data_IF_189329458051
#
_entry.id   IF_189329458051
#
_cell.length_a   1.000
_cell.length_b   1.000
_cell.length_c   1.000
_cell.angle_alpha   90.00
_cell.angle_beta   90.00
_cell.angle_gamma   90.00
#
_symmetry.space_group_name_H-M   'P 1'
#
loop_
_entity.id
_entity.type
_entity.pdbx_description
1 polymer ?
#
# COMPACT_ATOMS: atom_id res chain seq x y z
N UNK A 1 29.42 -18.61 -23.49
CA UNK A 1 28.82 -18.04 -22.48
C UNK A 1 28.37 -16.76 -22.32
N UNK A 2 29.36 -15.90 -22.24
CA UNK A 2 29.51 -14.61 -21.82
C UNK A 2 28.54 -14.11 -23.22
N UNK A 3 28.47 -14.63 -24.69
CA UNK A 3 27.67 -14.14 -25.87
C UNK A 3 26.19 -14.35 -25.74
N UNK A 4 26.20 -15.13 -24.70
CA UNK A 4 24.02 -15.60 -24.51
C UNK A 4 23.91 -14.73 -23.64
N UNK A 5 24.33 -14.47 -22.43
CA UNK A 5 24.65 -13.46 -21.49
C UNK A 5 24.01 -11.97 -22.02
N UNK A 6 24.93 -11.37 -23.01
CA UNK A 6 25.04 -10.81 -23.88
C UNK A 6 23.64 -10.56 -24.54
N UNK A 7 23.91 -11.52 -25.48
CA UNK A 7 22.36 -11.45 -26.35
C UNK A 7 20.86 -11.44 -25.74
N UNK A 8 20.99 -12.10 -24.23
CA UNK A 8 19.67 -11.75 -23.47
C UNK A 8 19.41 -10.26 -23.23
N UNK A 9 20.24 -9.60 -23.35
CA UNK A 9 20.45 -8.46 -22.51
C UNK A 9 20.21 -7.48 -23.48
N UNK A 10 21.00 -7.94 -24.57
CA UNK A 10 20.90 -7.09 -26.05
C UNK A 10 19.44 -7.12 -26.35
N UNK A 11 18.70 -8.54 -26.41
CA UNK A 11 17.10 -8.29 -26.42
C UNK A 11 16.24 -7.54 -25.92
N UNK A 12 16.75 -7.77 -25.00
CA UNK A 12 15.25 -6.70 -24.09
C UNK A 12 16.09 -5.32 -24.15
N UNK A 13 16.84 -4.91 -24.24
CA UNK A 13 17.18 -3.10 -24.69
C UNK A 13 16.66 -3.01 -26.10
N UNK A 14 16.31 -3.85 -27.21
CA UNK A 14 16.07 -3.65 -28.03
C UNK A 14 14.44 -3.67 -28.50
N UNK A 15 14.04 -4.11 -27.52
CA UNK A 15 12.52 -4.32 -27.58
C UNK A 15 12.08 -3.35 -26.91
N UNK A 16 11.36 -1.94 -27.57
CA UNK A 16 10.79 -0.98 -26.95
C UNK A 16 9.29 -1.35 -26.39
N UNK A 17 8.84 -2.16 -26.57
CA UNK A 17 7.66 -2.39 -26.54
C UNK A 17 7.48 -3.78 -24.91
N UNK A 18 8.94 -4.34 -24.94
CA UNK A 18 9.14 -4.82 -23.33
C UNK A 18 9.30 -3.70 -22.34
N UNK A 19 10.35 -2.73 -23.02
CA UNK A 19 11.09 -1.91 -22.16
C UNK A 19 9.54 -1.16 -21.21
N UNK A 20 9.01 -0.51 -22.68
CA UNK A 20 7.67 0.08 -21.90
C UNK A 20 6.42 -0.48 -21.08
N UNK A 21 6.53 -1.72 -21.16
CA UNK A 21 5.82 -2.60 -20.63
C UNK A 21 6.25 -2.74 -18.86
N UNK A 22 7.84 -2.93 -18.97
CA UNK A 22 8.38 -3.40 -17.14
C UNK A 22 8.11 -1.39 -16.88
N UNK A 23 8.06 -0.58 -17.55
CA UNK A 23 8.28 0.74 -16.90
C UNK A 23 6.58 1.05 -16.72
N UNK A 24 5.90 0.72 -17.51
CA UNK A 24 4.35 0.85 -16.76
C UNK A 24 4.02 0.09 -15.91
N UNK A 25 4.28 -1.32 -15.40
CA UNK A 25 4.00 -2.45 -14.27
C UNK A 25 5.05 -1.72 -13.74
N UNK A 26 6.11 -1.21 -13.53
CA UNK A 26 6.96 -0.65 -12.26
C UNK A 26 5.67 0.47 -11.65
N UNK A 27 5.64 1.20 -12.36
CA UNK A 27 4.48 2.36 -12.14
C UNK A 27 3.84 1.77 -11.72
N UNK A 28 3.33 0.76 -11.75
CA UNK A 28 1.58 0.52 -11.39
C UNK A 28 1.80 -0.20 -9.97
N UNK A 29 2.87 -1.23 -10.15
CA UNK A 29 3.31 -1.66 -8.55
C UNK A 29 3.64 -0.45 -7.37
N UNK A 30 4.45 0.90 -7.83
CA UNK A 30 4.41 1.69 -6.88
C UNK A 30 3.31 2.52 -6.68
N UNK A 31 1.76 2.46 -7.46
CA UNK A 31 0.89 3.29 -7.38
C UNK A 31 -0.27 2.42 -6.38
N UNK A 32 -0.11 0.89 -6.62
CA UNK A 32 -0.43 0.13 -5.48
C UNK A 32 -0.02 0.41 -3.96
N UNK A 33 1.12 0.36 -4.11
CA UNK A 33 2.22 0.16 -3.01
C UNK A 33 1.92 1.54 -2.03
N UNK A 34 1.66 2.50 -2.52
CA UNK A 34 1.31 3.73 -2.02
C UNK A 34 -0.72 3.81 -1.58
N UNK A 35 -1.55 3.07 -1.98
CA UNK A 35 -2.43 3.08 -2.03
C UNK A 35 -2.86 2.01 -0.85
N UNK A 36 -1.84 0.96 -0.82
CA UNK A 36 -2.20 0.28 0.29
C UNK A 36 -1.78 0.67 1.65
N UNK A 37 -0.30 1.57 1.48
CA UNK A 37 0.01 2.66 2.62
C UNK A 37 -1.11 3.35 3.14
N UNK A 38 -1.67 4.32 1.91
CA UNK A 38 -2.96 5.00 2.40
C UNK A 38 -3.81 4.45 3.16
N UNK A 39 -4.76 3.29 2.76
CA UNK A 39 -5.72 2.13 2.92
C UNK A 39 -4.90 1.95 5.04
N UNK A 40 -3.85 1.14 4.69
CA UNK A 40 -3.50 1.18 6.34
C UNK A 40 -3.74 2.06 7.32
N UNK A 41 -2.97 3.37 6.66
CA UNK A 41 -3.17 4.76 7.56
C UNK A 41 -4.28 4.86 8.00
N UNK A 42 -5.40 4.78 7.00
CA UNK A 42 -6.96 5.34 7.12
C UNK A 42 -7.50 4.31 8.12
N UNK A 43 -7.70 2.47 7.74
CA UNK A 43 -7.75 1.71 9.25
C UNK A 43 -7.07 2.14 10.48
N UNK A 44 -6.18 2.43 10.16
CA UNK A 44 -5.30 2.68 12.29
C UNK A 44 -6.33 3.84 12.24
N UNK A 45 -6.92 4.63 11.81
CA UNK A 45 -7.54 6.20 12.10
C UNK A 45 -8.71 5.52 12.59
N UNK A 46 -9.22 5.14 11.77
CA UNK A 46 -10.71 4.45 12.21
C UNK A 46 -10.46 3.89 13.28
N UNK A 47 -9.86 2.72 13.31
CA UNK A 47 -10.01 1.82 14.34
C UNK A 47 -9.56 2.67 15.39
N UNK A 48 -8.23 3.88 15.84
CA UNK A 48 -8.48 4.67 17.04
C UNK A 48 -9.57 5.31 17.45
N UNK A 49 -9.85 6.32 16.17
CA UNK A 49 -11.42 6.85 16.52
C UNK A 49 -12.55 5.47 16.82
N UNK A 50 -12.80 4.48 16.81
CA UNK A 50 -14.01 3.53 17.17
C UNK A 50 -13.67 3.67 18.54
N UNK A 51 -12.42 3.35 19.28
CA UNK A 51 -11.44 2.86 20.46
C UNK A 51 -11.76 4.16 21.38
N UNK A 52 -12.00 5.36 20.54
CA UNK A 52 -12.31 6.36 21.55
C UNK A 52 -13.16 6.62 21.35
N UNK A 53 -14.44 6.24 20.24
CA UNK A 53 -15.64 6.50 20.86
C UNK A 53 -16.39 5.37 21.83
N UNK A 54 -15.65 4.05 21.68
CA UNK A 54 -15.93 3.26 22.72
C UNK A 54 -15.75 3.77 24.72
N UNK A 55 -14.30 4.67 24.55
CA UNK A 55 -14.02 4.40 25.94
C UNK A 55 -14.77 6.35 26.27
N UNK A 56 -15.29 6.84 25.47
CA UNK A 56 -16.09 7.90 26.13
C UNK A 56 -17.52 7.65 25.81
N UNK A 57 -18.24 6.37 25.50
CA UNK A 57 -19.55 5.98 26.24
C UNK A 57 -19.40 5.35 27.33
N UNK A 58 -18.59 4.60 27.74
CA UNK A 58 -17.84 4.11 28.56
C UNK A 58 -18.35 4.90 29.84
N UNK A 59 -17.45 5.31 29.54
CA UNK A 59 -17.20 6.90 30.66
C UNK A 59 -18.49 7.59 30.91
N UNK A 60 -19.25 7.95 30.16
CA UNK A 60 -20.48 8.41 29.67
C UNK A 60 -21.44 7.22 30.96
N UNK A 61 -21.36 5.95 30.45
CA UNK A 61 -21.95 5.62 31.64
C UNK A 61 -21.84 5.23 32.47
N UNK A 62 -20.40 5.05 33.43
CA UNK A 62 -20.38 5.24 34.47
C UNK A 62 -20.32 6.74 35.11
N UNK A 63 -20.60 7.72 34.60
CA UNK A 63 -20.97 8.86 34.77
C UNK A 63 -22.55 8.86 35.41
N UNK A 64 -23.01 7.99 34.71
CA UNK A 64 -24.77 8.22 34.83
C UNK A 64 -25.05 6.94 35.87
N UNK A 65 -24.13 5.90 36.17
CA UNK A 65 -24.51 5.41 36.98
C UNK A 65 -24.94 6.24 38.82
N UNK A 66 -25.66 6.01 39.41
CA UNK A 66 -25.62 6.07 40.96
C UNK A 66 -24.48 5.55 41.53
N UNK A 67 -24.02 6.74 42.82
CA UNK A 67 -22.86 5.73 43.63
C UNK A 67 -23.35 5.16 44.34
#
# INVERSE_FOLDING_TARGET
MAKALIGYLDSDLRDPRLSADNARLRARVRELEALVLKLSEENDRLVAAQAADILDRESALQEMQPA
#
